data_IF_599182884417
#
_entry.id   IF_599182884417
#
_cell.length_a   1.000
_cell.length_b   1.000
_cell.length_c   1.000
_cell.angle_alpha   90.00
_cell.angle_beta   90.00
_cell.angle_gamma   90.00
#
_symmetry.space_group_name_H-M   'P 1'
#
loop_
_entity.id
_entity.type
_entity.pdbx_description
1 polymer ?
#
# COMPACT_ATOMS: atom_id res chain seq x y z
N UNK A 1 23.58 24.69 16.13
CA UNK A 1 24.95 24.53 14.81
C UNK A 1 24.73 24.74 13.48
N UNK A 2 25.72 25.03 12.69
CA UNK A 2 24.73 25.64 11.54
C UNK A 2 24.42 24.54 10.54
N UNK A 3 24.52 23.32 10.71
CA UNK A 3 23.55 22.04 10.24
C UNK A 3 22.18 22.51 10.00
N UNK A 4 21.97 22.51 12.04
CA UNK A 4 20.24 22.91 12.29
C UNK A 4 19.88 24.58 12.00
N UNK A 5 20.95 25.28 11.14
CA UNK A 5 20.60 26.37 10.89
C UNK A 5 19.80 26.60 9.26
N UNK A 6 20.51 25.32 8.34
CA UNK A 6 20.23 25.38 7.04
C UNK A 6 18.96 24.72 7.11
N UNK A 7 18.85 23.52 8.05
CA UNK A 7 17.68 22.56 8.26
C UNK A 7 16.53 23.81 8.70
N UNK A 8 16.34 24.37 9.62
CA UNK A 8 15.60 25.40 9.56
C UNK A 8 15.08 26.24 8.35
N UNK A 9 16.06 26.57 7.93
CA UNK A 9 15.91 27.08 6.48
C UNK A 9 15.03 26.77 5.79
N UNK A 10 15.24 25.08 5.41
CA UNK A 10 14.64 24.07 4.50
C UNK A 10 13.34 24.15 5.18
N UNK A 11 13.09 24.34 6.00
CA UNK A 11 11.60 23.45 6.82
C UNK A 11 10.74 25.18 6.86
N UNK A 12 11.46 26.11 6.96
CA UNK A 12 10.31 27.61 6.43
C UNK A 12 10.26 27.72 5.23
N UNK A 13 11.37 27.12 4.10
CA UNK A 13 10.86 27.33 2.34
C UNK A 13 9.58 26.12 2.22
N UNK A 14 10.26 24.88 2.85
CA UNK A 14 9.11 24.14 2.39
C UNK A 14 7.59 23.79 3.03
N UNK A 15 7.35 24.72 3.66
CA UNK A 15 5.99 24.67 4.43
C UNK A 15 5.54 26.27 4.38
N UNK A 16 6.08 27.41 4.31
CA UNK A 16 5.88 28.64 4.19
C UNK A 16 4.87 28.70 3.12
N UNK A 17 4.63 28.10 1.75
CA UNK A 17 3.77 28.15 0.99
C UNK A 17 2.43 28.02 1.52
N UNK A 18 2.23 26.93 2.18
CA UNK A 18 1.05 26.44 3.00
C UNK A 18 0.26 27.79 4.31
N UNK A 19 0.84 28.68 4.49
CA UNK A 19 0.76 29.34 5.41
C UNK A 19 -0.35 30.23 4.73
N UNK A 20 0.79 30.85 3.51
CA UNK A 20 0.00 32.11 2.80
C UNK A 20 -1.21 31.17 2.10
N UNK A 21 -1.38 29.76 1.50
CA UNK A 21 -2.69 29.58 1.14
C UNK A 21 -4.37 29.65 1.80
N UNK A 22 -3.65 29.20 3.57
CA UNK A 22 -4.44 29.14 4.54
C UNK A 22 -4.95 30.77 4.52
N UNK A 23 -4.14 32.15 4.21
CA UNK A 23 -4.56 33.39 4.68
C UNK A 23 -5.63 33.35 3.17
N UNK A 24 -5.77 32.86 1.82
CA UNK A 24 -6.27 33.26 1.19
C UNK A 24 -7.57 32.32 1.59
N UNK A 25 -7.35 31.20 1.83
CA UNK A 25 -8.33 30.42 2.31
C UNK A 25 -9.53 30.51 3.33
N UNK A 26 -8.63 31.32 4.27
CA UNK A 26 -9.28 31.72 5.32
C UNK A 26 -10.62 33.08 4.98
N UNK A 27 -10.03 34.03 4.39
CA UNK A 27 -10.52 35.16 3.76
C UNK A 27 -12.03 34.43 3.04
N UNK A 28 -11.91 33.27 2.30
CA UNK A 28 -13.04 32.54 1.48
C UNK A 28 -13.84 31.98 2.14
N UNK A 29 -13.29 31.43 3.57
CA UNK A 29 -14.17 30.27 4.45
C UNK A 29 -14.79 30.75 5.08
N UNK A 30 -15.08 32.06 5.48
CA UNK A 30 -16.00 32.81 6.86
C UNK A 30 -17.26 32.00 6.58
N UNK A 31 -17.90 31.63 5.64
CA UNK A 31 -19.39 30.91 4.92
C UNK A 31 -19.86 29.63 4.57
N UNK A 32 -18.12 28.99 5.20
CA UNK A 32 -18.17 27.32 5.48
C UNK A 32 -18.47 26.16 6.56
N UNK A 33 -19.16 26.22 6.83
CA UNK A 33 -19.35 25.57 8.54
C UNK A 33 -18.99 23.94 7.83
N UNK A 34 -17.46 23.82 8.27
CA UNK A 34 -16.83 22.30 8.14
C UNK A 34 -15.77 22.62 9.55
N UNK A 35 -15.52 21.56 10.21
CA UNK A 35 -14.91 21.17 11.19
C UNK A 35 -13.75 19.95 10.17
N UNK A 36 -12.53 20.89 9.94
CA UNK A 36 -11.39 20.51 9.76
C UNK A 36 -11.10 19.57 10.41
N UNK A 37 -9.73 18.51 10.03
CA UNK A 37 -9.58 17.95 11.30
C UNK A 37 -8.41 18.58 11.39
N UNK A 38 -7.33 18.56 12.43
CA UNK A 38 -6.63 19.06 13.32
C UNK A 38 -5.80 19.81 11.65
N UNK A 39 -5.75 21.07 11.89
CA UNK A 39 -4.61 22.06 11.13
C UNK A 39 -3.65 21.21 10.58
N UNK A 40 -3.62 21.15 9.04
CA UNK A 40 -1.88 20.46 8.74
C UNK A 40 -0.81 21.39 9.15
N UNK A 41 -0.76 22.68 9.82
CA UNK A 41 0.13 23.14 10.11
C UNK A 41 0.15 22.94 11.54
N UNK A 42 -0.56 22.44 12.46
CA UNK A 42 -0.27 22.24 13.85
C UNK A 42 0.20 20.83 13.61
N UNK A 43 0.03 19.81 12.96
CA UNK A 43 0.71 18.36 12.57
C UNK A 43 2.15 18.30 12.30
N UNK A 44 2.79 20.04 11.76
CA UNK A 44 3.88 19.85 11.64
C UNK A 44 4.82 19.93 13.02
N UNK A 45 3.87 20.35 14.16
CA UNK A 45 4.53 20.49 15.63
C UNK A 45 4.33 18.80 16.28
N UNK A 46 3.69 18.06 15.49
CA UNK A 46 3.63 16.39 16.28
C UNK A 46 4.52 15.28 16.35
N UNK A 47 5.61 15.95 15.32
CA UNK A 47 6.67 15.33 15.30
C UNK A 47 7.82 15.61 15.65
N UNK A 48 8.67 14.67 15.79
CA UNK A 48 10.12 15.23 16.01
C UNK A 48 10.93 15.40 15.12
N UNK A 49 11.78 16.68 15.37
CA UNK A 49 12.60 17.60 14.60
C UNK A 49 13.40 16.52 13.67
N UNK A 50 13.65 15.40 13.82
CA UNK A 50 14.81 14.20 13.37
C UNK A 50 14.26 13.63 12.09
N UNK A 51 12.31 13.57 12.31
CA UNK A 51 12.05 13.36 11.22
C UNK A 51 11.92 14.59 9.97
N UNK A 52 11.44 15.48 10.28
CA UNK A 52 11.54 16.62 9.41
C UNK A 52 12.29 16.78 8.62
N UNK A 53 13.63 16.48 9.38
CA UNK A 53 14.89 16.58 8.41
C UNK A 53 15.15 15.13 7.15
N UNK A 54 14.44 14.00 7.64
CA UNK A 54 14.56 12.86 6.53
C UNK A 54 13.67 13.61 5.84
N UNK A 55 12.32 13.85 5.99
CA UNK A 55 11.25 14.50 4.97
C UNK A 55 12.32 15.18 3.90
N UNK A 56 12.59 16.51 4.57
CA UNK A 56 13.56 17.81 3.72
C UNK A 56 14.55 17.02 3.30
N UNK A 57 15.52 15.83 3.57
CA UNK A 57 16.24 15.49 2.24
C UNK A 57 15.59 14.91 1.27
N UNK A 58 14.73 14.56 0.93
CA UNK A 58 14.04 13.23 0.41
C UNK A 58 12.64 13.79 -0.79
N UNK A 59 11.86 14.80 -0.06
CA UNK A 59 10.92 15.20 -0.83
C UNK A 59 10.99 16.36 -1.68
N UNK A 60 12.47 16.69 -2.14
CA UNK A 60 13.25 17.71 -3.10
C UNK A 60 12.15 19.24 -3.30
N UNK A 61 11.79 19.49 -2.28
CA UNK A 61 11.17 21.11 -2.31
C UNK A 61 9.67 20.42 -2.16
N UNK A 62 8.61 19.03 -2.30
CA UNK A 62 7.00 18.70 -2.81
C UNK A 62 6.37 19.04 -0.96
N UNK A 63 5.84 20.79 -1.15
CA UNK A 63 5.36 20.99 -0.06
C UNK A 63 3.93 19.48 0.43
N UNK A 64 3.27 19.11 -0.59
CA UNK A 64 2.36 18.67 -0.35
C UNK A 64 2.51 16.94 -0.16
N UNK A 65 3.80 16.13 -1.08
CA UNK A 65 4.43 15.17 -0.33
C UNK A 65 5.22 15.18 1.21
N UNK A 66 5.94 16.05 1.20
CA UNK A 66 5.67 16.66 2.77
C UNK A 66 5.36 16.75 4.12
N UNK A 67 3.92 17.11 3.70
CA UNK A 67 2.58 17.04 4.59
C UNK A 67 1.99 15.55 4.55
N UNK A 68 1.96 14.69 3.63
CA UNK A 68 1.84 13.23 2.98
C UNK A 68 2.56 12.87 4.43
N UNK A 69 3.80 13.16 4.51
CA UNK A 69 5.05 11.93 5.07
C UNK A 69 4.30 12.58 6.54
N UNK A 70 4.68 14.20 6.88
CA UNK A 70 3.94 15.02 8.39
C UNK A 70 2.70 13.64 8.79
N UNK A 71 1.49 13.93 8.13
CA UNK A 71 0.35 13.39 7.92
C UNK A 71 0.69 12.03 8.59
N UNK A 72 1.21 10.56 7.74
CA UNK A 72 1.14 9.27 7.96
C UNK A 72 2.47 9.63 9.08
N UNK A 73 3.49 9.84 9.83
CA UNK A 73 4.27 9.79 10.32
C UNK A 73 3.18 9.82 11.74
N UNK A 74 2.80 10.77 12.50
CA UNK A 74 1.65 11.31 12.98
C UNK A 74 0.28 10.00 13.49
N UNK A 75 -0.06 9.89 12.61
CA UNK A 75 -1.30 8.95 12.34
C UNK A 75 -1.01 7.46 13.03
N UNK A 76 0.31 7.15 12.55
CA UNK A 76 1.10 5.64 12.21
C UNK A 76 1.68 5.76 13.51
N UNK A 77 2.37 7.05 14.13
CA UNK A 77 3.47 6.38 14.98
C UNK A 77 4.34 6.43 14.23
N UNK A 78 5.39 6.19 13.43
CA UNK A 78 6.36 6.09 12.77
C UNK A 78 7.37 6.51 13.65
N UNK A 79 8.15 5.80 13.65
CA UNK A 79 9.70 5.91 14.38
C UNK A 79 10.45 6.30 13.09
N UNK A 80 11.81 6.72 13.43
CA UNK A 80 12.74 7.30 12.08
C UNK A 80 12.85 6.33 11.21
N UNK A 81 13.06 5.04 11.77
CA UNK A 81 13.50 4.21 10.52
C UNK A 81 12.32 3.39 9.69
N UNK A 82 10.86 3.95 9.96
CA UNK A 82 9.72 3.21 9.37
C UNK A 82 9.58 4.32 8.16
N UNK A 83 10.18 6.05 9.04
CA UNK A 83 9.48 6.65 7.97
C UNK A 83 10.30 7.04 6.79
N UNK A 84 12.06 6.30 7.10
CA UNK A 84 13.05 6.20 6.04
C UNK A 84 12.37 5.49 4.94
N UNK A 85 11.91 4.13 5.23
CA UNK A 85 11.47 3.02 4.36
C UNK A 85 10.71 3.65 3.68
N UNK A 86 9.99 3.95 4.63
CA UNK A 86 8.70 4.54 3.16
C UNK A 86 8.93 5.92 2.33
N UNK A 87 9.70 6.81 2.82
CA UNK A 87 10.21 7.99 1.97
C UNK A 87 10.65 6.96 0.95
N UNK A 88 11.74 5.80 1.21
CA UNK A 88 13.11 5.00 0.35
C UNK A 88 11.89 4.36 -0.72
N UNK A 89 10.83 3.86 -0.56
CA UNK A 89 10.00 3.02 -1.41
C UNK A 89 8.86 4.03 -1.90
N UNK A 90 8.46 5.23 -2.17
CA UNK A 90 7.81 5.90 -2.93
C UNK A 90 6.07 5.35 -2.59
N UNK A 91 5.78 5.66 -1.21
CA UNK A 91 4.62 5.21 -0.80
C UNK A 91 3.66 6.47 -1.09
N UNK A 92 4.10 7.67 -1.33
CA UNK A 92 3.44 9.09 -1.78
C UNK A 92 2.54 8.75 -3.12
N UNK A 93 3.37 8.33 -3.60
CA UNK A 93 3.72 7.73 -5.32
C UNK A 93 2.51 7.01 -5.84
N UNK A 94 2.24 5.60 -5.04
CA UNK A 94 1.51 4.73 -4.89
C UNK A 94 0.35 4.27 -3.77
N UNK A 95 0.49 4.97 -2.90
CA UNK A 95 -1.06 5.23 -1.76
C UNK A 95 -2.38 5.53 -2.89
N UNK A 96 -3.25 5.09 -2.87
CA UNK A 96 -4.44 4.81 -3.23
C UNK A 96 -4.53 5.10 -4.61
N UNK A 97 -3.46 4.50 -5.48
CA UNK A 97 -3.45 4.01 -6.73
C UNK A 97 -4.02 2.60 -7.60
N UNK A 98 -3.73 1.92 -6.90
CA UNK A 98 -4.48 0.75 -7.68
C UNK A 98 -5.92 0.95 -8.12
N UNK A 99 -6.05 -0.02 -9.27
CA UNK A 99 -7.49 0.08 -9.41
C UNK A 99 -8.50 -0.41 -8.89
N UNK A 100 -9.83 0.37 -8.76
CA UNK A 100 -11.16 -0.51 -8.14
C UNK A 100 -11.95 -0.02 -8.54
N UNK A 101 -13.39 -0.60 -7.71
CA UNK A 101 -14.67 -0.25 -8.50
C UNK A 101 -15.46 1.02 -6.79
N UNK A 102 -14.64 0.68 -6.33
CA UNK A 102 -14.75 0.85 -4.55
C UNK A 102 -15.96 2.43 -4.86
N UNK A 103 -15.88 3.25 -5.80
CA UNK A 103 -16.24 4.78 -5.90
C UNK A 103 -17.87 3.94 -6.42
N UNK A 104 -18.08 3.21 -7.08
CA UNK A 104 -19.27 2.22 -7.81
C UNK A 104 -20.27 1.33 -6.61
N UNK A 105 -18.98 0.84 -5.93
CA UNK A 105 -19.47 -0.52 -5.13
C UNK A 105 -19.51 -0.39 -3.51
N UNK A 106 -18.96 0.45 -3.12
CA UNK A 106 -19.12 1.24 -1.54
C UNK A 106 -19.74 2.38 -1.45
N UNK A 107 -20.34 2.53 -0.34
CA UNK A 107 -20.86 4.18 0.10
C UNK A 107 -19.20 5.05 0.03
N UNK A 108 -19.98 6.44 -0.89
CA UNK A 108 -18.97 7.60 -0.54
C UNK A 108 -17.61 7.76 0.62
N UNK A 109 -17.97 7.88 1.78
CA UNK A 109 -17.01 8.15 3.24
C UNK A 109 -16.22 6.67 3.19
N UNK A 110 -16.50 5.41 2.81
CA UNK A 110 -15.97 4.27 3.09
C UNK A 110 -15.43 3.85 2.00
N UNK A 111 -15.46 4.25 0.42
CA UNK A 111 -14.50 3.83 -0.70
C UNK A 111 -13.60 4.85 -0.71
N UNK A 112 -13.64 6.00 -0.43
CA UNK A 112 -12.37 6.98 -0.34
C UNK A 112 -11.51 6.26 0.63
N UNK A 113 -12.08 6.04 1.93
CA UNK A 113 -10.91 5.50 2.73
C UNK A 113 -10.40 4.02 2.67
N UNK A 114 -11.57 3.27 1.74
CA UNK A 114 -11.04 2.01 1.40
C UNK A 114 -9.48 1.85 0.35
N UNK A 115 -10.13 3.21 -1.11
CA UNK A 115 -8.86 3.14 -1.85
C UNK A 115 -8.06 3.61 -1.52
N UNK A 116 -7.66 4.34 -0.33
CA UNK A 116 -7.02 5.01 0.84
C UNK A 116 -5.96 3.90 1.29
N UNK A 117 -6.20 3.04 1.63
CA UNK A 117 -5.95 1.43 2.17
C UNK A 117 -4.93 0.93 1.32
N UNK A 118 -5.33 1.28 -0.43
CA UNK A 118 -4.88 0.20 -1.69
C UNK A 118 -3.10 0.93 -1.76
N UNK A 119 -2.77 0.11 -2.40
CA UNK A 119 -1.40 0.33 -3.07
C UNK A 119 -1.00 0.54 -4.52
N UNK A 120 -0.51 0.93 -5.43
CA UNK A 120 -0.44 0.09 -6.34
C UNK A 120 1.21 1.30 -6.82
N UNK A 121 1.94 0.23 -6.98
CA UNK A 121 2.87 -1.04 -6.62
C UNK A 121 2.28 -1.52 -5.18
N UNK A 122 2.38 -2.89 -4.75
CA UNK A 122 3.06 -3.40 -3.64
C UNK A 122 4.22 -3.72 -3.57
N UNK A 123 5.03 -3.36 -2.80
CA UNK A 123 6.82 -3.33 -2.69
C UNK A 123 6.95 -5.08 -2.09
N UNK A 124 7.30 -5.63 -2.27
CA UNK A 124 8.45 -6.92 -1.88
C UNK A 124 9.14 -7.51 -1.77
N UNK A 125 10.43 -5.89 -1.89
CA UNK A 125 11.72 -6.25 -1.58
C UNK A 125 11.85 -7.17 -0.09
N UNK A 126 11.03 -7.34 0.87
CA UNK A 126 11.33 -8.14 1.82
C UNK A 126 11.59 -9.65 1.70
N UNK A 127 11.11 -9.97 -0.04
CA UNK A 127 10.97 -11.18 -0.03
C UNK A 127 12.16 -11.67 -0.86
N UNK A 128 12.43 -13.16 -0.45
CA UNK A 128 13.43 -13.68 -1.12
C UNK A 128 13.46 -15.02 -1.86
N UNK A 129 13.11 -14.36 -3.13
CA UNK A 129 12.49 -15.34 -4.29
C UNK A 129 13.64 -15.50 -5.11
N UNK A 130 13.93 -16.73 -5.67
CA UNK A 130 14.48 -16.91 -7.13
C UNK A 130 13.81 -15.59 -8.00
N UNK A 131 14.37 -16.15 -9.18
CA UNK A 131 13.81 -15.35 -10.46
C UNK A 131 12.83 -16.07 -10.74
N UNK A 132 12.72 -17.38 -10.91
CA UNK A 132 11.59 -18.02 -11.42
C UNK A 132 10.72 -19.14 -10.19
N UNK A 133 9.66 -18.34 -9.46
CA UNK A 133 9.07 -18.72 -8.32
C UNK A 133 7.60 -18.88 -8.48
N UNK A 134 7.39 -20.15 -7.94
CA UNK A 134 5.75 -20.55 -8.18
C UNK A 134 4.64 -19.25 -7.32
N UNK A 135 3.43 -19.67 -7.41
CA UNK A 135 2.11 -19.01 -6.40
C UNK A 135 2.39 -19.32 -5.11
N UNK A 136 2.58 -20.34 -4.94
CA UNK A 136 2.81 -21.54 -4.01
C UNK A 136 4.29 -20.82 -2.89
N UNK A 137 5.30 -20.68 -3.32
CA UNK A 137 6.35 -20.11 -3.04
C UNK A 137 6.37 -18.76 -2.79
N UNK A 138 5.70 -17.59 -3.39
CA UNK A 138 5.56 -16.45 -3.55
C UNK A 138 4.52 -16.40 -1.61
N UNK A 139 3.78 -17.12 -1.90
CA UNK A 139 2.79 -16.88 -0.83
C UNK A 139 3.16 -17.73 0.36
N UNK A 140 4.01 -18.60 0.46
CA UNK A 140 5.09 -19.06 1.47
C UNK A 140 5.86 -17.73 2.06
N UNK A 141 6.50 -17.07 1.20
CA UNK A 141 7.24 -16.54 1.95
C UNK A 141 6.60 -15.06 2.18
N UNK A 142 5.42 -14.35 1.88
CA UNK A 142 4.40 -13.65 1.93
C UNK A 142 4.07 -14.29 3.91
N UNK A 143 4.05 -15.64 3.99
CA UNK A 143 3.77 -15.87 5.16
C UNK A 143 5.00 -15.51 6.30
N UNK A 144 6.32 -16.43 5.62
CA UNK A 144 7.43 -16.14 6.33
C UNK A 144 7.99 -15.08 6.79
N UNK A 145 7.42 -13.97 5.83
CA UNK A 145 7.77 -12.51 6.61
C UNK A 145 5.99 -11.72 6.57
N UNK A 146 5.71 -11.98 7.26
CA UNK A 146 4.02 -11.65 7.63
C UNK A 146 4.24 -10.35 8.33
N UNK A 147 4.93 -10.18 9.58
CA UNK A 147 5.20 -8.99 9.98
C UNK A 147 5.58 -7.75 9.22
N UNK A 148 6.31 -7.73 7.77
CA UNK A 148 6.51 -7.15 6.50
C UNK A 148 5.41 -6.48 5.45
N UNK A 149 4.87 -8.00 5.30
CA UNK A 149 3.81 -7.91 4.60
C UNK A 149 2.58 -6.70 5.38
N UNK A 150 2.43 -7.54 6.72
CA UNK A 150 1.38 -6.68 7.14
C UNK A 150 1.86 -4.76 7.30
N UNK A 151 3.20 -4.38 7.38
CA UNK A 151 3.64 -3.19 7.45
C UNK A 151 3.61 -2.34 6.09
N UNK A 152 3.49 -3.75 4.67
CA UNK A 152 3.13 -3.02 2.97
C UNK A 152 1.90 -2.74 3.12
N UNK A 153 0.92 -3.60 3.99
CA UNK A 153 -0.35 -3.82 3.56
C UNK A 153 -0.86 -2.20 4.06
N UNK A 154 -0.32 -2.10 5.47
CA UNK A 154 -0.54 -0.64 6.33
C UNK A 154 -1.52 -0.80 7.39
N UNK A 155 -1.74 0.51 8.31
CA UNK A 155 -2.76 0.18 9.30
C UNK A 155 -3.94 0.02 8.86
N UNK A 156 -4.69 -1.14 9.84
CA UNK A 156 -5.89 -1.62 9.82
C UNK A 156 -6.10 -2.49 9.50
N UNK A 157 -4.88 -3.31 8.91
CA UNK A 157 -5.21 -4.76 8.49
C UNK A 157 -4.63 -5.76 9.58
N UNK A 158 -5.40 -6.40 9.44
CA UNK A 158 -5.43 -7.93 10.95
C UNK A 158 -5.40 -8.40 10.07
N UNK A 159 -4.52 -9.64 9.98
CA UNK A 159 -3.90 -11.40 9.55
C UNK A 159 -5.45 -12.02 10.23
N UNK A 160 -6.37 -12.67 9.43
CA UNK A 160 -7.20 -13.65 10.17
C UNK A 160 -6.59 -15.41 9.28
N UNK A 161 -5.85 -15.49 8.02
CA UNK A 161 -5.78 -16.87 8.07
C UNK A 161 -5.31 -17.12 6.79
N UNK A 162 -4.70 -17.98 6.10
CA UNK A 162 -4.13 -18.52 5.23
C UNK A 162 -4.57 -19.60 4.87
N UNK A 163 -4.89 -19.85 3.57
CA UNK A 163 -5.62 -20.97 2.67
C UNK A 163 -6.86 -21.33 3.49
N UNK A 164 -7.26 -20.23 3.48
CA UNK A 164 -8.59 -20.07 4.80
C UNK A 164 -9.87 -21.15 3.81
N UNK A 165 -10.46 -21.74 4.53
CA UNK A 165 -10.95 -23.64 3.73
C UNK A 165 -12.95 -22.45 4.18
N UNK A 166 -13.57 -21.78 3.12
CA UNK A 166 -14.80 -22.04 2.91
C UNK A 166 -15.60 -23.44 2.63
N UNK A 167 -16.45 -23.85 3.31
CA UNK A 167 -17.67 -24.81 2.65
C UNK A 167 -18.78 -24.45 2.48
N UNK A 168 -19.34 -24.70 1.03
CA UNK A 168 -20.77 -24.04 0.53
C UNK A 168 -20.98 -25.18 -0.68
N UNK A 169 -22.38 -25.87 -0.90
CA UNK A 169 -22.75 -27.02 -1.59
C UNK A 169 -22.21 -27.84 -1.58
N UNK A 170 -21.80 -28.64 -0.50
CA UNK A 170 -20.71 -29.59 -0.82
C UNK A 170 -19.48 -29.54 -1.25
N UNK A 171 -18.93 -28.58 -1.44
CA UNK A 171 -17.82 -28.13 -1.90
C UNK A 171 -16.81 -27.24 -1.29
N UNK A 172 -15.49 -27.66 -1.29
CA UNK A 172 -14.73 -26.85 -0.29
C UNK A 172 -13.55 -25.46 -1.29
N UNK A 173 -13.74 -24.80 -0.85
CA UNK A 173 -12.79 -23.47 -1.66
C UNK A 173 -11.52 -22.99 -0.11
N UNK A 174 -10.82 -22.36 -1.10
CA UNK A 174 -9.70 -21.82 -0.42
C UNK A 174 -9.32 -20.53 -0.94
N UNK A 175 -9.43 -19.74 0.52
CA UNK A 175 -8.92 -18.32 -0.13
C UNK A 175 -7.63 -17.76 0.70
N UNK A 176 -6.54 -17.79 -0.52
CA UNK A 176 -4.83 -17.40 0.05
C UNK A 176 -4.62 -17.08 0.92
N UNK A 177 -5.28 -15.62 1.20
CA UNK A 177 -5.51 -14.73 2.62
C UNK A 177 -6.24 -13.99 2.95
N UNK A 178 -6.71 -14.61 4.03
CA UNK A 178 -8.07 -13.83 4.65
C UNK A 178 -7.33 -12.56 5.60
N UNK A 179 -8.00 -11.11 5.63
CA UNK A 179 -7.63 -10.21 6.50
C UNK A 179 -9.26 -9.96 7.14
N UNK A 180 -8.89 -8.93 8.13
CA UNK A 180 -10.10 -8.06 8.98
C UNK A 180 -9.29 -6.49 8.50
N UNK A 181 -10.26 -5.56 7.91
CA UNK A 181 -9.30 -4.21 7.98
C UNK A 181 -10.67 -3.22 9.15
N UNK A 182 -10.03 -3.26 10.08
CA UNK A 182 -10.55 -2.91 11.53
C UNK A 182 -11.58 -1.24 11.24
N UNK A 183 -11.04 -0.56 10.85
CA UNK A 183 -11.51 0.84 10.83
C UNK A 183 -12.89 0.68 9.59
N UNK A 184 -12.96 -0.29 9.09
CA UNK A 184 -14.44 -0.25 7.96
C UNK A 184 -15.10 -1.36 8.38
N UNK A 185 -14.71 -2.25 9.62
CA UNK A 185 -15.69 -3.43 10.00
C UNK A 185 -15.84 -4.53 8.42
N UNK A 186 -14.35 -4.67 8.12
CA UNK A 186 -15.18 -5.88 6.74
C UNK A 186 -13.85 -6.81 6.99
N UNK A 187 -14.31 -7.93 6.03
CA UNK A 187 -12.81 -8.55 6.02
C UNK A 187 -12.62 -8.43 4.11
N UNK A 188 -11.36 -8.62 4.05
CA UNK A 188 -10.68 -8.40 2.80
C UNK A 188 -10.01 -9.65 2.55
N UNK A 189 -10.64 -10.06 1.30
CA UNK A 189 -9.99 -11.34 0.76
C UNK A 189 -9.19 -11.02 -0.38
N UNK A 190 -8.09 -11.08 -0.24
CA UNK A 190 -7.04 -11.32 -0.94
C UNK A 190 -6.22 -12.76 -1.67
N UNK A 191 -6.38 -12.56 -3.00
CA UNK A 191 -5.94 -13.14 -4.03
C UNK A 191 -4.33 -12.90 -4.58
N UNK A 192 -3.07 -13.80 -4.24
CA UNK A 192 -2.15 -13.60 -5.53
C UNK A 192 -2.05 -14.27 -6.66
N UNK A 193 -1.32 -13.80 -7.24
CA UNK A 193 -0.67 -14.18 -8.95
C UNK A 193 0.79 -14.04 -9.00
N UNK A 194 0.97 -14.69 -9.65
CA UNK A 194 2.32 -15.15 -10.13
C UNK A 194 2.54 -14.66 -11.80
N UNK A 195 1.36 -14.23 -12.19
CA UNK A 195 1.32 -13.93 -13.94
C UNK A 195 0.62 -12.45 -14.00
N UNK A 196 0.42 -12.19 -15.03
CA UNK A 196 -0.52 -11.22 -15.32
C UNK A 196 -2.04 -12.00 -14.61
N UNK A 197 -2.60 -9.91 -14.29
CA UNK A 197 -4.19 -10.24 -14.04
C UNK A 197 -4.94 -10.80 -15.20
N UNK A 198 -6.30 -11.87 -14.94
CA UNK A 198 -7.24 -12.76 -16.24
C UNK A 198 -8.90 -12.36 -15.24
N UNK A 199 -9.47 -12.15 -15.95
CA UNK A 199 -11.51 -11.90 -16.02
C UNK A 199 -11.70 -13.05 -15.01
N UNK A 200 -10.67 -14.71 -15.55
CA UNK A 200 -11.15 -15.36 -14.03
C UNK A 200 -11.12 -15.18 -13.09
N UNK A 201 -10.17 -14.24 -12.21
CA UNK A 201 -9.41 -13.69 -11.07
C UNK A 201 -10.19 -13.11 -10.66
N UNK A 202 -11.09 -11.88 -11.19
CA UNK A 202 -12.04 -11.27 -10.61
C UNK A 202 -13.55 -12.38 -10.23
N UNK A 203 -13.61 -13.10 -11.21
CA UNK A 203 -15.03 -14.11 -11.01
C UNK A 203 -14.61 -14.28 -9.78
N UNK A 204 -13.48 -15.16 -9.35
CA UNK A 204 -12.93 -16.26 -8.38
C UNK A 204 -13.27 -15.50 -7.20
N UNK A 205 -12.36 -14.38 -7.02
CA UNK A 205 -12.16 -13.20 -5.91
C UNK A 205 -13.47 -12.57 -5.18
N UNK A 206 -14.95 -12.36 -6.70
CA UNK A 206 -15.89 -12.03 -6.12
C UNK A 206 -16.68 -13.28 -5.85
N UNK A 207 -16.91 -14.37 -6.12
CA UNK A 207 -17.29 -15.23 -5.44
C UNK A 207 -16.72 -15.60 -3.94
N UNK A 208 -15.32 -15.73 -3.81
CA UNK A 208 -15.22 -15.99 -2.37
C UNK A 208 -15.45 -14.66 -1.09
N UNK A 209 -15.80 -13.28 -1.95
CA UNK A 209 -16.29 -12.32 -0.97
C UNK A 209 -17.69 -12.69 -0.69
N UNK A 210 -18.69 -13.01 -1.98
CA UNK A 210 -19.83 -13.39 -1.10
C UNK A 210 -20.06 -14.71 -0.46
N UNK A 211 -18.74 -15.37 -0.58
CA UNK A 211 -18.82 -16.44 0.67
C UNK A 211 -18.61 -16.14 1.70
N UNK A 212 -17.53 -15.10 2.26
CA UNK A 212 -17.08 -14.73 3.29
C UNK A 212 -18.34 -14.05 4.29
N UNK A 213 -19.22 -12.68 3.19
CA UNK A 213 -20.17 -12.23 3.70
C UNK A 213 -20.92 -13.26 4.33
N UNK A 214 -21.07 -14.50 3.50
CA UNK A 214 -22.41 -15.35 3.72
C UNK A 214 -22.16 -16.46 4.99
N UNK A 215 -20.95 -16.80 5.65
CA UNK A 215 -20.00 -17.33 6.20
C UNK A 215 -19.76 -17.56 7.34
N UNK A 216 -18.86 -15.74 7.26
CA UNK A 216 -17.92 -15.16 8.64
C UNK A 216 -18.55 -14.31 8.83
N UNK A 217 -19.50 -13.29 7.96
CA UNK A 217 -19.67 -11.98 8.56
C UNK A 217 -20.78 -11.87 9.63
N UNK A 218 -20.33 -10.48 10.24
CA UNK A 218 -21.63 -10.73 11.31
C UNK A 218 -22.63 -9.81 11.69
N UNK A 219 -23.99 -9.60 12.12
CA UNK A 219 -24.45 -8.21 12.18
C UNK A 219 -23.56 -6.64 12.20
N UNK A 220 -22.57 -6.77 12.39
CA UNK A 220 -21.66 -5.57 12.65
C UNK A 220 -20.97 -5.46 11.87
N UNK A 221 -20.88 -6.18 10.75
CA UNK A 221 -19.49 -6.67 9.69
C UNK A 221 -20.46 -5.70 8.28
N UNK A 222 -19.99 -4.91 7.91
CA UNK A 222 -20.04 -4.77 6.30
C UNK A 222 -19.52 -5.25 5.42
N UNK A 223 -19.98 -5.63 4.15
CA UNK A 223 -19.70 -6.47 2.89
C UNK A 223 -18.20 -6.42 2.78
N UNK A 224 -17.74 -7.73 2.24
CA UNK A 224 -16.53 -8.01 2.72
C UNK A 224 -15.81 -7.10 0.67
N UNK A 225 -14.47 -6.72 1.02
CA UNK A 225 -13.58 -6.56 -0.20
C UNK A 225 -12.49 -7.35 -0.88
N UNK A 226 -12.52 -7.64 -1.57
CA UNK A 226 -11.24 -8.55 -3.02
C UNK A 226 -10.15 -7.65 -2.85
N UNK A 227 -9.23 -8.00 -3.21
CA UNK A 227 -7.71 -7.61 -3.36
C UNK A 227 -7.22 -8.56 -4.14
N UNK A 228 -6.78 -8.22 -5.11
CA UNK A 228 -6.10 -9.05 -6.16
C UNK A 228 -4.56 -8.35 -6.27
N UNK A 229 -3.78 -9.24 -6.00
CA UNK A 229 -2.42 -8.52 -6.02
C UNK A 229 -1.68 -9.47 -7.35
N UNK A 230 -1.19 -8.71 -8.49
CA UNK A 230 -0.45 -9.76 -9.54
C UNK A 230 0.91 -9.21 -9.97
N UNK A 231 1.33 -10.07 -10.45
CA UNK A 231 2.64 -9.22 -11.29
C UNK A 231 2.69 -8.28 -12.24
N UNK A 232 1.73 -8.32 -13.07
CA UNK A 232 1.22 -7.44 -13.97
C UNK A 232 0.03 -7.39 -14.42
N UNK A 233 -0.36 -6.06 -14.93
CA UNK A 233 -2.13 -6.05 -15.15
C UNK A 233 -1.84 -5.03 -16.60
N UNK A 234 -2.90 -5.36 -17.44
CA UNK A 234 -3.37 -4.41 -18.38
C UNK A 234 -4.57 -3.35 -17.94
N UNK A 235 -4.04 -2.06 -17.84
CA UNK A 235 -4.91 -1.46 -16.88
C UNK A 235 -6.46 -0.77 -17.48
N UNK A 236 -6.24 -1.09 -18.65
CA UNK A 236 -7.84 -1.38 -19.75
C UNK A 236 -8.71 -2.51 -19.55
N UNK A 237 -8.04 -3.96 -19.60
CA UNK A 237 -9.14 -4.85 -19.02
C UNK A 237 -9.41 -5.00 -17.68
N UNK A 238 -8.50 -4.03 -16.88
CA UNK A 238 -8.97 -4.60 -15.38
C UNK A 238 -10.08 -3.39 -15.59
N UNK A 239 -10.21 -2.56 -15.91
CA UNK A 239 -11.50 -1.71 -15.93
C UNK A 239 -12.63 -2.08 -16.58
N UNK A 240 -12.48 -2.79 -17.80
CA UNK A 240 -13.66 -3.68 -17.94
C UNK A 240 -13.91 -4.86 -16.85
N UNK A 241 -13.17 -5.17 -16.58
CA UNK A 241 -13.65 -6.25 -15.46
C UNK A 241 -14.33 -5.52 -14.22
N UNK A 242 -13.56 -4.46 -13.75
CA UNK A 242 -14.54 -3.98 -12.79
C UNK A 242 -15.87 -3.40 -12.82
N UNK A 243 -16.15 -2.87 -14.16
CA UNK A 243 -16.87 -2.39 -14.75
C UNK A 243 -18.34 -2.67 -14.48
N UNK A 244 -18.90 -4.37 -14.46
CA UNK A 244 -19.82 -5.00 -14.18
C UNK A 244 -19.87 -5.93 -13.14
N UNK A 245 -18.78 -5.89 -12.05
CA UNK A 245 -18.75 -6.50 -11.09
C UNK A 245 -19.48 -5.58 -9.68
N UNK A 246 -20.42 -6.15 -9.03
CA UNK A 246 -21.02 -5.39 -7.96
C UNK A 246 -20.34 -5.79 -6.86
N UNK A 247 -19.20 -6.41 -6.49
CA UNK A 247 -18.48 -7.09 -4.98
C UNK A 247 -17.34 -5.48 -5.33
N UNK A 248 -17.31 -5.03 -4.26
CA UNK A 248 -15.83 -4.32 -4.11
C UNK A 248 -14.35 -4.51 -4.18
N UNK A 249 -14.12 -4.20 -5.41
CA UNK A 249 -12.51 -5.11 -5.53
C UNK A 249 -11.55 -4.52 -6.02
N UNK A 250 -10.32 -4.26 -5.62
CA UNK A 250 -9.17 -3.82 -6.07
C UNK A 250 -8.32 -4.38 -6.57
N UNK A 251 -7.50 -4.20 -7.79
CA UNK A 251 -6.23 -4.84 -8.51
C UNK A 251 -5.46 -3.99 -8.25
N UNK A 252 -4.10 -4.75 -8.00
CA UNK A 252 -2.88 -4.04 -8.08
C UNK A 252 -1.71 -5.21 -8.57
N UNK A 253 -0.61 -4.21 -8.62
CA UNK A 253 0.60 -5.11 -9.10
C UNK A 253 1.41 -4.99 -7.81
N UNK A 254 2.19 -6.03 -7.89
CA UNK A 254 3.32 -5.80 -6.51
C UNK A 254 5.12 -6.02 -7.84
N UNK A 255 5.90 -5.58 -7.00
CA UNK A 255 6.84 -5.56 -7.63
C UNK A 255 8.43 -6.25 -6.48
N UNK A 256 8.81 -6.40 -6.88
CA UNK A 256 10.39 -7.32 -6.15
C UNK A 256 11.98 -6.72 -6.34
N UNK A 257 12.69 -6.39 -5.17
CA UNK A 257 13.58 -6.11 -5.18
C UNK A 257 14.32 -5.76 -6.60
N UNK A 258 14.89 -7.05 -6.93
CA UNK A 258 15.19 -6.62 -8.57
C UNK A 258 15.13 -5.70 -9.68
N UNK A 259 13.30 -5.34 -9.55
CA UNK A 259 12.82 -4.29 -10.41
C UNK A 259 13.28 -2.60 -10.01
N UNK A 260 13.71 -2.77 -8.78
CA UNK A 260 13.87 -0.99 -8.21
C UNK A 260 15.51 -0.18 -8.32
N UNK A 261 15.94 -1.37 -8.66
CA UNK A 261 17.38 -1.48 -9.30
C UNK A 261 17.24 -0.14 -10.35
N UNK A 262 18.18 1.25 -10.16
CA UNK A 262 18.42 1.66 -11.62
C UNK A 262 19.24 0.77 -12.71
N UNK A 263 18.59 0.80 -14.05
CA UNK A 263 19.28 0.23 -14.91
C UNK A 263 20.23 0.21 -15.34
N UNK A 264 21.11 1.33 -15.31
CA UNK A 264 22.30 1.45 -15.12
C UNK A 264 23.64 1.09 -13.90
N UNK A 265 22.60 0.26 -12.42
CA UNK A 265 23.23 -0.62 -11.71
C UNK A 265 22.64 -1.90 -11.94
N UNK A 266 21.65 -1.93 -12.60
CA UNK A 266 21.40 -3.59 -12.61
C UNK A 266 22.43 -3.79 -14.00
N UNK A 267 22.80 -3.26 -14.53
CA UNK A 267 23.95 -3.54 -15.70
C UNK A 267 25.64 -3.79 -15.78
N UNK A 268 25.37 -3.42 -13.56
CA UNK A 268 27.07 -3.64 -12.93
C UNK A 268 26.91 -4.48 -11.78
N UNK A 269 26.00 -5.35 -11.42
CA UNK A 269 25.65 -6.13 -10.32
C UNK A 269 26.23 -7.19 -11.18
N UNK A 270 26.57 -7.93 -10.72
CA UNK A 270 26.82 -10.09 -11.44
C UNK A 270 25.78 -10.37 -10.86
N UNK A 271 25.38 -11.34 -11.93
CA UNK A 271 24.22 -12.48 -12.21
C UNK A 271 24.69 -12.87 -10.67
N UNK A 272 23.52 -13.90 -10.21
CA UNK A 272 23.86 -14.58 -9.24
C UNK A 272 24.42 -15.95 -9.40
N UNK A 273 24.24 -16.61 -10.93
CA UNK A 273 24.81 -17.42 -11.54
C UNK A 273 26.60 -17.12 -11.77
N UNK A 274 26.49 -15.46 -11.93
CA UNK A 274 28.32 -15.13 -12.23
C UNK A 274 28.85 -15.02 -10.55
N UNK A 275 28.08 -14.84 -9.78
CA UNK A 275 28.34 -15.11 -8.27
C UNK A 275 28.69 -16.34 -7.96
N UNK A 276 27.73 -17.02 -8.26
CA UNK A 276 28.02 -18.68 -7.81
C UNK A 276 29.26 -19.51 -8.65
N UNK A 277 29.34 -19.14 -9.83
CA UNK A 277 30.48 -18.93 -10.61
C UNK A 277 31.92 -18.46 -10.27
N UNK A 278 32.08 -17.42 -9.64
CA UNK A 278 33.28 -17.09 -9.32
C UNK A 278 33.21 -17.48 -7.32
N UNK A 279 32.31 -17.90 -7.07
CA UNK A 279 32.21 -19.28 -5.88
C UNK A 279 32.77 -20.18 -6.02
N UNK A 280 32.84 -21.02 -6.50
CA UNK A 280 33.10 -22.48 -7.30
C UNK A 280 34.25 -22.50 -7.44
N UNK A 281 34.59 -21.22 -7.98
CA UNK A 281 36.01 -21.63 -9.12
C UNK A 281 37.06 -21.26 -7.25
N UNK A 282 36.81 -20.71 -6.68
CA UNK A 282 37.69 -20.18 -5.57
C UNK A 282 38.23 -22.05 -4.71
N UNK A 283 37.30 -22.26 -5.10
CA UNK A 283 37.40 -23.76 -4.08
C UNK A 283 37.79 -25.11 -4.64
N UNK A 284 38.88 -24.45 -6.25
CA UNK A 284 39.65 -25.30 -6.78
C UNK A 284 41.01 -24.90 -6.65
#
# INVERSE_FOLDING_TARGET
SPTNLKYTKYFYNLYSPLSENRRQLADELVNANRQQPADDFELLFCIPWSHHQRIIDKVQGDSQKALFFVRKTWENQWGRGMLVNFLDTDLYEREGKALSNFSTALPAVESDFAQQLIKDPYHFEFLQLNEKYSETELKDELMNKLSQFLLELGKGFSFVGREFRLSAGGKDKYIDLLFYIIPLHRYCVIEVKTTEFDFQDIGQLAGYTAMVDDLLNTPNDNPSIGLLICKERNAVLARYALSRINAPIGISKYELAQQHLPKDIQSVLPSVEEIENELNDKDK
#
